data_IF_251176032039
#
_entry.id   IF_251176032039
#
_cell.length_a   1.000
_cell.length_b   1.000
_cell.length_c   1.000
_cell.angle_alpha   90.00
_cell.angle_beta   90.00
_cell.angle_gamma   90.00
#
_symmetry.space_group_name_H-M   'P 1'
#
loop_
_entity.id
_entity.type
_entity.pdbx_description
1 polymer ?
#
# COMPACT_ATOMS: atom_id res chain seq x y z
N UNK A 1 -10.82 51.26 18.03
CA UNK A 1 -10.63 49.76 18.12
C UNK A 1 -10.67 49.20 16.85
N UNK A 2 -9.49 48.73 16.46
CA UNK A 2 -9.59 48.06 15.65
C UNK A 2 -9.73 46.44 15.67
N UNK A 3 -10.08 45.99 15.69
CA UNK A 3 -10.48 44.06 15.96
C UNK A 3 -9.33 43.57 14.58
N UNK A 4 -8.18 43.00 15.51
CA UNK A 4 -7.36 42.61 14.83
C UNK A 4 -7.83 40.62 14.94
N UNK A 5 -8.19 40.81 13.64
CA UNK A 5 -8.29 39.13 13.13
C UNK A 5 -7.05 38.56 12.74
N UNK A 6 -6.32 38.17 13.91
CA UNK A 6 -5.27 37.44 13.72
C UNK A 6 -5.67 36.24 12.42
N UNK A 7 -5.52 36.73 10.91
CA UNK A 7 -6.45 36.17 10.01
C UNK A 7 -5.19 34.29 10.40
N UNK A 8 -5.46 33.37 10.45
CA UNK A 8 -4.69 31.79 10.55
C UNK A 8 -4.85 31.93 9.04
N UNK A 9 -4.57 31.34 7.81
CA UNK A 9 -4.16 31.24 6.40
C UNK A 9 -4.59 29.57 6.66
N UNK A 10 -5.14 29.91 5.82
CA UNK A 10 -5.85 28.18 5.36
C UNK A 10 -4.68 27.62 4.52
N UNK A 11 -3.96 26.46 4.82
CA UNK A 11 -3.20 26.25 3.70
C UNK A 11 -3.52 24.40 3.19
N UNK A 12 -3.18 24.31 1.98
CA UNK A 12 -2.89 22.72 1.75
C UNK A 12 -1.76 22.57 2.22
N UNK A 13 -1.60 21.56 3.03
CA UNK A 13 -0.57 20.71 3.47
C UNK A 13 -0.44 19.50 3.23
N UNK A 14 0.78 18.39 3.55
CA UNK A 14 0.61 16.83 3.08
C UNK A 14 1.24 16.67 4.32
N UNK A 15 0.45 15.39 5.27
CA UNK A 15 0.83 14.58 6.11
C UNK A 15 2.29 13.92 5.78
N UNK A 16 3.24 14.47 7.01
CA UNK A 16 4.93 13.77 6.75
C UNK A 16 4.68 12.62 7.70
N UNK A 17 4.46 12.28 8.90
CA UNK A 17 4.56 11.51 9.97
C UNK A 17 3.46 11.69 10.71
N UNK A 18 2.56 10.49 11.34
CA UNK A 18 1.80 10.69 11.99
C UNK A 18 2.30 9.60 13.73
N UNK A 19 1.79 10.26 14.89
CA UNK A 19 1.85 9.45 15.80
C UNK A 19 1.04 9.67 16.69
N UNK A 20 0.21 8.74 17.67
CA UNK A 20 -0.98 8.93 18.76
C UNK A 20 -1.71 9.86 17.83
N UNK A 21 -2.25 10.56 17.40
CA UNK A 21 -3.11 11.20 17.05
C UNK A 21 -2.80 12.59 17.09
N UNK A 22 -1.30 12.85 17.17
CA UNK A 22 -0.43 13.87 16.48
C UNK A 22 0.12 13.72 15.41
N UNK A 23 0.21 15.16 14.05
CA UNK A 23 0.88 14.53 12.82
C UNK A 23 1.97 15.86 12.79
N UNK A 24 2.76 15.46 11.77
CA UNK A 24 3.74 16.33 11.57
C UNK A 24 3.08 16.35 9.46
N UNK A 25 2.79 18.12 9.32
CA UNK A 25 2.40 18.15 8.14
C UNK A 25 3.29 19.60 7.45
N UNK A 26 3.53 19.32 5.88
CA UNK A 26 4.45 19.96 5.39
C UNK A 26 3.43 20.87 4.27
N UNK A 27 3.74 22.39 3.59
CA UNK A 27 3.18 23.02 3.28
C UNK A 27 4.41 23.78 2.06
N UNK A 28 4.92 23.22 1.36
CA UNK A 28 6.20 23.61 0.76
C UNK A 28 7.03 23.35 1.61
N UNK A 29 8.12 24.12 1.91
CA UNK A 29 9.31 24.43 2.32
C UNK A 29 8.55 24.65 4.57
N UNK A 30 7.68 24.24 4.57
CA UNK A 30 7.55 24.80 5.93
C UNK A 30 6.48 23.21 6.36
N UNK A 31 7.37 23.61 7.23
CA UNK A 31 6.79 22.06 8.21
C UNK A 31 5.94 22.25 9.31
N UNK A 32 5.07 21.95 10.47
CA UNK A 32 4.56 22.01 11.65
C UNK A 32 4.36 20.76 12.34
N UNK A 33 4.25 21.05 13.43
CA UNK A 33 3.43 19.89 14.50
C UNK A 33 1.70 20.22 13.85
N UNK A 34 0.98 19.11 14.12
CA UNK A 34 -0.40 19.41 13.69
C UNK A 34 -1.18 18.22 14.39
N UNK A 35 -2.68 18.95 14.87
CA UNK A 35 -4.08 18.27 15.51
C UNK A 35 -5.17 18.24 14.38
N UNK A 36 -6.05 17.10 14.25
CA UNK A 36 -7.02 17.37 14.19
C UNK A 36 -8.22 18.70 14.72
N UNK A 37 -8.97 19.40 14.25
CA UNK A 37 -10.07 20.13 14.63
C UNK A 37 -10.75 19.34 15.82
N UNK A 38 -11.37 20.15 16.78
CA UNK A 38 -12.66 18.90 17.64
C UNK A 38 -13.47 18.94 16.48
N UNK A 39 -14.28 20.04 15.58
CA UNK A 39 -15.25 19.42 15.13
C UNK A 39 -14.92 18.08 13.79
N UNK A 40 -13.62 17.94 13.64
CA UNK A 40 -13.10 16.57 12.52
C UNK A 40 -13.13 15.72 12.86
N UNK A 41 -12.67 15.50 14.72
CA UNK A 41 -12.49 14.66 15.71
C UNK A 41 -14.21 14.14 15.84
N UNK A 42 -15.43 15.03 16.31
CA UNK A 42 -16.60 15.02 15.95
C UNK A 42 -17.28 14.27 14.67
N UNK A 43 -16.50 14.57 13.43
CA UNK A 43 -17.14 14.12 12.74
C UNK A 43 -16.63 12.61 11.53
N UNK A 44 -15.33 12.92 12.55
CA UNK A 44 -14.94 11.35 11.67
C UNK A 44 -15.24 10.06 12.94
N UNK A 45 -15.86 8.86 12.22
CA UNK A 45 -16.39 7.67 12.95
C UNK A 45 -15.81 6.95 12.85
N UNK A 46 -14.91 6.01 12.39
CA UNK A 46 -13.91 5.19 11.89
C UNK A 46 -12.09 5.78 12.03
N UNK A 47 -11.34 4.96 12.37
CA UNK A 47 -9.46 5.31 11.94
C UNK A 47 -9.84 5.88 10.65
N UNK A 48 -10.27 5.11 9.76
CA UNK A 48 -10.25 5.33 8.51
C UNK A 48 -10.25 6.84 7.96
N UNK A 49 -11.33 7.19 8.75
CA UNK A 49 -11.49 9.17 8.46
C UNK A 49 -10.49 9.99 8.64
N UNK A 50 -9.30 9.24 10.00
CA UNK A 50 -8.44 9.80 10.29
C UNK A 50 -6.96 10.24 8.99
N UNK A 51 -6.35 11.54 9.25
CA UNK A 51 -5.62 11.39 7.91
C UNK A 51 -4.70 10.27 8.61
N UNK A 52 -3.81 10.24 7.05
CA UNK A 52 -2.28 9.12 7.38
C UNK A 52 -1.04 9.81 6.08
N UNK A 53 -0.03 8.94 6.52
CA UNK A 53 0.91 9.42 5.64
C UNK A 53 0.86 9.32 4.55
N UNK A 54 1.13 10.75 3.53
CA UNK A 54 0.99 10.94 2.21
C UNK A 54 -0.15 11.92 2.12
N UNK A 55 -1.15 11.90 3.26
CA UNK A 55 -2.28 12.66 3.15
C UNK A 55 -2.37 14.15 2.76
N UNK A 56 -3.11 14.72 1.99
CA UNK A 56 -3.42 15.89 1.72
C UNK A 56 -4.37 16.64 2.86
N UNK A 57 -3.75 17.32 3.19
CA UNK A 57 -5.04 18.16 4.29
C UNK A 57 -4.99 19.55 4.00
N UNK A 58 -6.41 20.17 4.30
CA UNK A 58 -6.57 21.71 4.45
C UNK A 58 -6.42 21.53 5.97
N UNK A 59 -5.60 23.20 6.47
CA UNK A 59 -5.07 23.07 7.85
C UNK A 59 -5.04 24.87 7.81
N UNK A 60 -5.67 25.07 9.13
CA UNK A 60 -5.10 26.14 9.35
C UNK A 60 -3.96 26.14 10.14
N UNK A 61 -2.84 27.30 9.43
CA UNK A 61 -1.67 27.82 9.50
C UNK A 61 -1.14 28.84 10.44
N UNK A 62 -1.07 28.20 12.12
CA UNK A 62 -0.76 30.06 12.53
C UNK A 62 0.95 30.43 11.87
N UNK A 63 0.72 31.91 12.42
CA UNK A 63 2.37 32.57 11.92
C UNK A 63 3.01 32.62 12.63
N UNK A 64 2.68 32.14 14.38
CA UNK A 64 3.59 31.47 15.29
C UNK A 64 4.47 29.88 15.18
N UNK A 65 4.82 29.71 16.21
CA UNK A 65 5.28 28.41 16.57
C UNK A 65 4.01 27.25 17.19
N UNK A 66 2.78 28.11 17.01
CA UNK A 66 1.79 26.64 17.30
C UNK A 66 1.71 25.88 16.73
N UNK A 67 0.69 24.61 16.99
CA UNK A 67 0.55 23.41 16.10
C UNK A 67 -0.48 24.48 15.12
N UNK A 68 -0.17 23.63 13.78
CA UNK A 68 -1.53 23.91 12.81
C UNK A 68 -2.36 23.08 13.25
N UNK A 69 -4.12 23.49 12.60
CA UNK A 69 -4.93 22.66 13.34
C UNK A 69 -5.31 22.24 11.81
N UNK A 70 -5.95 20.82 11.48
CA UNK A 70 -6.20 20.04 10.36
C UNK A 70 -8.22 20.06 10.37
N UNK A 71 -8.03 20.73 9.33
CA UNK A 71 -9.77 21.39 9.41
C UNK A 71 -10.52 20.11 8.38
N UNK A 72 -9.55 19.34 7.02
CA UNK A 72 -10.56 18.78 6.22
C UNK A 72 -9.23 17.73 5.62
N UNK A 73 -9.68 16.47 4.78
CA UNK A 73 -8.79 15.85 4.20
C UNK A 73 -9.29 15.84 2.98
N UNK A 74 -8.60 15.66 1.93
CA UNK A 74 -8.90 15.79 0.33
C UNK A 74 -9.08 14.38 0.02
N UNK A 75 -9.67 14.26 -0.84
CA UNK A 75 -10.14 12.85 -1.48
C UNK A 75 -8.53 12.04 -1.69
N UNK A 76 -8.30 10.96 -1.64
CA UNK A 76 -7.61 10.17 -1.74
C UNK A 76 -7.09 9.57 -3.11
N UNK A 77 -6.56 9.37 -3.97
CA UNK A 77 -5.52 8.68 -5.35
C UNK A 77 -5.86 7.49 -4.87
N UNK A 78 -5.10 7.24 -4.16
CA UNK A 78 -4.86 5.65 -3.44
C UNK A 78 -4.43 6.01 -2.42
N UNK A 79 -4.88 4.36 -1.44
CA UNK A 79 -4.74 4.37 0.12
C UNK A 79 -4.38 2.40 0.05
N UNK A 80 -3.45 2.30 1.06
CA UNK A 80 -3.33 0.96 1.76
C UNK A 80 -4.01 1.00 3.43
N UNK A 81 -4.56 -0.23 2.84
CA UNK A 81 -5.43 -0.30 4.62
C UNK A 81 -5.06 -1.35 5.26
N UNK A 82 -4.91 -1.31 6.15
CA UNK A 82 -4.62 -2.62 7.18
C UNK A 82 -5.77 -3.05 8.00
N UNK A 83 -5.92 -3.95 8.73
CA UNK A 83 -6.87 -4.41 10.54
C UNK A 83 -5.80 -3.16 11.11
N UNK A 84 -6.88 -2.58 11.96
CA UNK A 84 -6.27 -2.41 13.36
C UNK A 84 -5.64 -3.41 14.44
N UNK A 85 -4.37 -2.61 14.88
CA UNK A 85 -4.28 -3.13 15.90
C UNK A 85 -5.09 -3.87 16.93
N UNK A 86 -4.93 -4.85 17.76
CA UNK A 86 -6.44 -4.83 18.87
C UNK A 86 -7.65 -5.13 18.17
N UNK A 87 -8.23 -4.83 17.26
CA UNK A 87 -9.36 -4.89 16.43
C UNK A 87 -9.80 -5.32 14.87
N UNK A 88 -10.58 -6.28 15.22
CA UNK A 88 -10.58 -7.68 14.18
C UNK A 88 -11.35 -6.53 12.87
N UNK A 89 -11.98 -5.72 13.48
CA UNK A 89 -13.09 -5.22 12.85
C UNK A 89 -12.49 -4.04 12.12
N UNK A 90 -11.82 -3.16 12.38
CA UNK A 90 -11.46 -2.24 12.39
C UNK A 90 -10.24 -2.21 11.19
N UNK A 91 -10.49 -1.16 10.17
CA UNK A 91 -9.54 -0.23 9.36
C UNK A 91 -8.94 0.69 9.47
N UNK A 92 -7.46 0.37 9.12
CA UNK A 92 -6.60 1.70 9.27
C UNK A 92 -5.90 1.53 8.00
N UNK A 93 -5.94 3.21 7.16
CA UNK A 93 -4.95 3.40 6.63
C UNK A 93 -4.04 3.65 6.94
N UNK A 94 -2.82 3.13 6.39
CA UNK A 94 -1.66 2.82 6.66
C UNK A 94 -0.69 3.95 6.07
N UNK A 95 -0.87 4.37 4.52
CA UNK A 95 -0.62 5.15 4.03
C UNK A 95 -1.44 5.82 2.29
N UNK A 96 -1.28 6.82 2.36
CA UNK A 96 -1.76 7.29 1.24
C UNK A 96 -1.39 8.12 -0.22
N UNK A 97 -2.18 8.29 -0.97
CA UNK A 97 -1.74 9.16 -2.48
C UNK A 97 -0.35 8.80 -2.89
N UNK A 98 -0.40 7.45 -2.99
CA UNK A 98 0.67 7.08 -3.64
C UNK A 98 0.71 6.26 -4.81
N UNK A 99 1.61 6.92 -6.27
CA UNK A 99 1.33 6.92 -7.29
C UNK A 99 1.88 5.51 -7.56
N UNK A 100 3.35 5.18 -7.09
CA UNK A 100 3.83 3.67 -7.73
C UNK A 100 3.78 2.67 -6.44
N UNK A 101 4.05 1.63 -6.59
CA UNK A 101 4.11 0.86 -5.37
C UNK A 101 5.07 -0.64 -5.80
N UNK A 102 6.87 -0.33 -5.40
CA UNK A 102 7.15 -1.29 -5.76
C UNK A 102 7.49 -2.06 -5.10
N UNK A 103 7.16 -3.48 -5.43
CA UNK A 103 7.02 -5.13 -4.99
C UNK A 103 8.39 -5.74 -5.35
N UNK A 104 8.95 -5.72 -4.19
CA UNK A 104 10.25 -6.60 -4.02
C UNK A 104 10.15 -8.05 -3.85
N UNK A 105 10.98 -8.77 -4.54
CA UNK A 105 11.04 -9.98 -4.43
C UNK A 105 12.53 -10.29 -4.86
N UNK A 106 13.35 -11.11 -3.89
CA UNK A 106 14.65 -11.52 -3.64
C UNK A 106 14.47 -12.83 -4.49
N UNK A 107 15.60 -12.72 -5.71
CA UNK A 107 15.67 -14.31 -6.80
C UNK A 107 16.49 -15.06 -6.03
N UNK A 108 16.59 -15.26 -4.71
CA UNK A 108 17.10 -16.38 -3.59
C UNK A 108 16.03 -16.84 -2.88
N UNK A 109 16.45 -17.99 -1.89
CA UNK A 109 15.48 -18.92 -1.07
C UNK A 109 14.39 -18.16 -0.83
N UNK A 110 14.50 -16.54 -0.69
CA UNK A 110 12.97 -15.72 -0.68
C UNK A 110 12.04 -15.72 -1.85
N UNK A 111 12.32 -16.37 -3.02
CA UNK A 111 11.16 -16.42 -4.09
C UNK A 111 10.08 -16.88 -3.96
N UNK A 112 8.90 -16.35 -4.51
CA UNK A 112 7.89 -16.63 -4.04
C UNK A 112 6.90 -15.96 -4.78
N UNK A 113 6.24 -16.84 -6.01
CA UNK A 113 4.98 -16.35 -6.72
C UNK A 113 3.48 -16.06 -6.04
N UNK A 114 3.62 -16.73 -5.36
CA UNK A 114 2.19 -16.64 -4.77
C UNK A 114 1.84 -15.60 -3.82
N UNK A 115 3.27 -15.17 -3.08
CA UNK A 115 3.35 -13.88 -2.46
C UNK A 115 3.34 -13.02 -3.39
N UNK A 116 4.14 -12.82 -4.33
CA UNK A 116 3.98 -11.75 -5.24
C UNK A 116 2.36 -11.53 -5.84
N UNK A 117 1.57 -12.60 -6.07
CA UNK A 117 0.17 -12.52 -6.36
C UNK A 117 -0.83 -12.03 -5.56
N UNK A 118 -0.28 -12.04 -4.21
CA UNK A 118 -1.42 -11.46 -3.17
C UNK A 118 -0.58 -9.92 -3.38
N UNK A 119 0.69 -9.73 -2.90
CA UNK A 119 1.02 -8.37 -3.05
C UNK A 119 0.48 -7.70 -4.67
N UNK A 120 0.46 -8.14 -5.74
CA UNK A 120 -0.38 -7.56 -6.34
C UNK A 120 -1.44 -7.08 -6.61
N UNK A 121 -2.50 -8.29 -5.71
CA UNK A 121 -3.90 -7.81 -5.18
C UNK A 121 -4.16 -6.77 -4.52
N UNK A 122 -3.05 -6.54 -3.60
CA UNK A 122 -3.13 -5.44 -2.45
C UNK A 122 -3.05 -4.38 -3.53
N UNK A 123 -1.68 -4.09 -4.09
CA UNK A 123 -1.62 -3.10 -4.47
C UNK A 123 -2.72 -2.80 -5.72
N UNK A 124 -3.48 -3.55 -6.53
CA UNK A 124 -4.39 -2.69 -7.38
C UNK A 124 -5.52 -2.55 -6.56
N UNK A 125 -6.13 -2.77 -5.55
CA UNK A 125 -6.75 -2.61 -4.54
C UNK A 125 -6.70 -1.14 -3.79
N UNK A 126 -5.68 -0.54 -3.28
CA UNK A 126 -5.18 0.58 -3.11
C UNK A 126 -5.31 1.41 -4.15
N UNK A 127 -5.00 1.39 -5.50
CA UNK A 127 -5.29 2.50 -6.46
C UNK A 127 -3.94 2.72 -6.93
N UNK A 128 -2.65 1.94 -6.51
CA UNK A 128 -1.51 2.26 -6.77
C UNK A 128 -0.91 2.01 -8.02
N UNK A 129 -0.19 2.20 -8.82
CA UNK A 129 0.55 1.30 -9.88
C UNK A 129 1.39 0.19 -9.46
N UNK A 130 1.12 -1.17 -10.00
CA UNK A 130 2.35 -1.99 -9.71
C UNK A 130 3.51 -1.58 -10.11
N UNK A 131 4.72 -2.06 -9.87
CA UNK A 131 5.81 -2.10 -10.54
C UNK A 131 6.77 -3.44 -9.58
N UNK A 132 6.90 -4.65 -10.49
CA UNK A 132 7.56 -5.62 -9.85
C UNK A 132 9.21 -5.70 -9.35
N UNK A 133 10.24 -5.79 -8.95
CA UNK A 133 11.60 -5.63 -8.88
C UNK A 133 12.20 -6.53 -7.71
N UNK A 134 12.93 -7.63 -8.57
CA UNK A 134 13.41 -8.86 -8.69
C UNK A 134 14.91 -8.24 -8.33
N UNK A 135 15.09 -8.08 -6.58
CA UNK A 135 16.28 -7.83 -5.70
C UNK A 135 17.34 -9.49 -6.37
N UNK A 136 18.64 -8.53 -5.02
CA UNK A 136 19.59 -9.79 -5.54
C UNK A 136 19.45 -10.57 -6.89
N UNK A 137 19.85 -10.27 -8.39
CA UNK A 137 20.26 -10.63 -9.24
C UNK A 137 21.54 -11.19 -9.62
N UNK A 138 22.81 -10.97 -8.57
CA UNK A 138 23.79 -10.92 -8.91
C UNK A 138 23.91 -12.52 -8.20
N UNK A 139 23.01 -12.96 -7.03
CA UNK A 139 22.58 -14.68 -6.47
C UNK A 139 22.17 -15.83 -7.49
N UNK A 140 21.82 -14.86 -8.98
CA UNK A 140 20.88 -15.51 -9.52
C UNK A 140 21.72 -16.25 -10.73
N UNK A 141 21.76 -17.67 -10.77
CA UNK A 141 22.10 -18.15 -12.33
C UNK A 141 21.43 -17.77 -13.54
N UNK A 142 20.23 -17.66 -13.33
CA UNK A 142 19.03 -17.62 -14.43
C UNK A 142 17.94 -16.58 -14.34
N UNK A 143 18.30 -15.41 -14.86
CA UNK A 143 16.94 -14.36 -14.63
C UNK A 143 16.34 -14.07 -15.19
N UNK A 144 16.51 -14.13 -16.36
CA UNK A 144 15.50 -14.43 -17.46
C UNK A 144 14.37 -14.84 -17.44
N UNK A 145 14.62 -16.57 -17.07
CA UNK A 145 13.96 -17.70 -16.38
C UNK A 145 13.03 -17.19 -15.71
N UNK A 146 13.65 -16.34 -14.56
CA UNK A 146 12.76 -16.05 -13.28
C UNK A 146 12.00 -15.09 -13.70
N UNK A 147 12.05 -14.01 -14.35
CA UNK A 147 11.95 -12.81 -15.36
C UNK A 147 10.45 -13.02 -15.82
N UNK A 148 10.56 -14.42 -16.51
CA UNK A 148 9.77 -15.30 -17.38
C UNK A 148 8.66 -15.37 -16.81
N UNK A 149 8.57 -16.59 -15.83
CA UNK A 149 8.12 -17.08 -14.32
C UNK A 149 7.04 -15.62 -13.55
N UNK A 150 7.66 -14.54 -13.65
CA UNK A 150 7.13 -13.67 -12.99
C UNK A 150 6.27 -12.91 -13.98
N UNK A 151 6.50 -12.36 -15.14
CA UNK A 151 5.56 -12.49 -16.55
C UNK A 151 4.66 -13.26 -16.29
N UNK A 152 4.34 -14.60 -16.22
CA UNK A 152 3.39 -15.21 -16.37
C UNK A 152 2.36 -15.27 -15.03
N UNK A 153 2.59 -14.60 -13.43
CA UNK A 153 2.13 -14.29 -12.42
C UNK A 153 1.65 -12.90 -12.56
N UNK A 154 2.15 -12.21 -12.95
CA UNK A 154 1.95 -10.66 -13.26
C UNK A 154 1.61 -9.85 -14.46
N UNK A 155 0.89 -10.50 -15.60
CA UNK A 155 0.78 -10.11 -17.01
C UNK A 155 0.50 -8.69 -17.02
N UNK A 156 1.54 -7.74 -17.63
CA UNK A 156 1.01 -6.69 -17.76
C UNK A 156 1.71 -5.39 -16.90
N UNK A 157 2.61 -6.26 -15.92
CA UNK A 157 3.45 -5.36 -14.95
C UNK A 157 4.63 -5.16 -15.45
N UNK A 158 5.04 -4.37 -14.86
CA UNK A 158 6.82 -3.78 -15.02
C UNK A 158 7.62 -4.93 -14.12
N UNK A 159 8.39 -5.69 -14.40
CA UNK A 159 9.30 -6.28 -13.94
C UNK A 159 10.93 -5.80 -13.83
N UNK A 160 11.40 -4.95 -12.88
CA UNK A 160 12.94 -4.55 -13.09
C UNK A 160 13.51 -5.86 -11.95
N UNK A 161 14.49 -6.43 -12.46
CA UNK A 161 15.68 -7.06 -12.06
C UNK A 161 17.15 -6.52 -11.82
N UNK A 162 17.02 -6.42 -10.27
CA UNK A 162 17.93 -5.18 -9.94
C UNK A 162 19.19 -6.14 -8.83
N UNK A 163 20.58 -5.49 -9.24
CA UNK A 163 21.61 -6.12 -7.85
C UNK A 163 22.09 -4.66 -6.97
N UNK A 164 21.65 -4.54 -5.78
CA UNK A 164 22.38 -3.99 -4.97
C UNK A 164 23.37 -3.72 -5.02
N UNK A 165 24.57 -4.49 -5.49
CA UNK A 165 26.01 -4.84 -5.31
C UNK A 165 26.35 -3.95 -6.45
N UNK A 166 25.98 -3.58 -7.59
CA UNK A 166 26.21 -3.11 -8.79
C UNK A 166 26.27 -1.80 -8.77
N UNK A 167 25.34 -0.84 -7.84
CA UNK A 167 24.91 0.45 -7.27
C UNK A 167 23.33 1.11 -8.29
N UNK A 168 23.54 0.13 -9.58
CA UNK A 168 23.00 0.47 -10.73
C UNK A 168 21.24 0.23 -10.22
N UNK A 169 20.61 1.69 -10.06
CA UNK A 169 19.59 1.60 -9.97
C UNK A 169 18.71 2.31 -11.01
N UNK A 170 19.43 2.48 -12.29
CA UNK A 170 18.49 3.17 -13.54
C UNK A 170 17.07 2.98 -13.74
N UNK A 171 17.12 1.79 -13.62
CA UNK A 171 15.28 1.18 -14.04
C UNK A 171 14.66 1.29 -13.34
N UNK A 172 14.61 1.84 -11.49
CA UNK A 172 13.95 1.93 -10.57
C UNK A 172 13.43 3.55 -10.57
N UNK A 173 15.09 3.90 -11.04
CA UNK A 173 14.67 5.54 -10.62
C UNK A 173 14.09 6.42 -12.12
N UNK A 174 13.40 5.91 -12.92
CA UNK A 174 12.74 5.79 -13.92
C UNK A 174 11.24 6.18 -13.72
N UNK A 175 10.89 5.85 -12.38
CA UNK A 175 9.69 5.92 -11.65
C UNK A 175 9.61 6.58 -10.92
N UNK A 176 10.55 7.42 -10.39
CA UNK A 176 10.26 8.36 -9.27
C UNK A 176 10.51 9.01 -9.57
N UNK A 177 9.68 10.10 -10.24
CA UNK A 177 9.77 11.10 -10.84
C UNK A 177 9.43 12.39 -9.68
N UNK A 178 9.58 13.53 -9.79
CA UNK A 178 9.09 14.62 -9.16
C UNK A 178 7.99 14.80 -8.95
N UNK A 179 7.59 14.96 -7.59
CA UNK A 179 6.30 14.93 -7.47
C UNK A 179 5.20 14.03 -6.90
N UNK A 180 5.62 12.98 -7.58
CA UNK A 180 5.41 11.51 -7.49
C UNK A 180 6.07 10.49 -6.32
N UNK A 181 5.28 10.23 -5.97
CA UNK A 181 4.89 9.49 -4.49
C UNK A 181 5.24 7.72 -4.66
N UNK A 182 6.31 7.07 -4.36
CA UNK A 182 6.39 5.81 -4.44
C UNK A 182 6.74 4.97 -3.12
N UNK A 183 6.68 4.04 -2.94
CA UNK A 183 5.90 3.12 -1.61
C UNK A 183 7.05 1.44 -2.15
N UNK A 184 7.51 1.02 -1.03
CA UNK A 184 8.01 -0.49 -0.90
C UNK A 184 7.15 -1.33 -0.90
N UNK A 185 6.70 -2.39 -0.99
CA UNK A 185 5.97 -4.43 -0.62
C UNK A 185 7.39 -5.02 -0.65
N UNK A 186 7.12 -5.86 0.27
CA UNK A 186 7.81 -7.06 0.53
C UNK A 186 8.16 -7.84 1.69
N UNK A 187 8.69 -8.89 1.87
CA UNK A 187 8.88 -9.54 2.73
C UNK A 187 10.08 -9.14 3.57
N UNK A 188 10.27 -9.23 4.84
CA UNK A 188 11.53 -8.97 5.44
C UNK A 188 12.65 -9.93 4.49
N UNK A 189 14.23 -9.19 4.69
CA UNK A 189 14.99 -9.51 3.74
C UNK A 189 15.21 -9.93 2.70
N UNK A 190 14.52 -8.89 1.75
CA UNK A 190 14.01 -9.31 0.32
C UNK A 190 15.50 -7.92 -0.51
N UNK A 191 15.35 -7.18 0.74
CA UNK A 191 16.68 -5.68 -0.06
C UNK A 191 15.93 -4.55 -0.13
N UNK A 192 14.71 -4.12 0.60
CA UNK A 192 14.24 -3.12 0.35
C UNK A 192 14.98 -1.92 1.09
N UNK A 193 15.11 -2.40 2.70
CA UNK A 193 16.45 -0.64 3.25
C UNK A 193 17.31 -0.86 2.50
N UNK A 194 17.89 -1.99 1.74
CA UNK A 194 19.29 -1.52 0.79
C UNK A 194 18.99 -0.43 -0.65
N UNK A 195 17.85 -1.12 -1.15
CA UNK A 195 17.20 0.02 -1.97
C UNK A 195 16.77 1.11 -1.86
N UNK A 196 16.03 1.62 -0.71
CA UNK A 196 16.13 2.81 0.15
C UNK A 196 17.08 3.60 0.48
N UNK A 197 18.43 3.10 0.86
CA UNK A 197 19.20 3.76 1.55
C UNK A 197 19.86 4.08 0.41
N UNK A 198 20.02 3.01 -0.93
CA UNK A 198 21.07 4.20 -1.66
C UNK A 198 19.83 5.05 -2.61
N UNK A 199 18.61 5.04 -3.02
CA UNK A 199 17.74 5.79 -3.16
C UNK A 199 17.46 7.53 -2.24
N UNK A 200 18.15 6.93 -0.83
CA UNK A 200 17.98 8.48 -0.33
C UNK A 200 20.01 8.94 -0.14
N UNK A 201 20.08 8.58 -0.67
CA UNK A 201 21.86 8.60 -0.49
C UNK A 201 21.98 8.67 1.23
N UNK A 202 21.23 7.63 2.34
CA UNK A 202 21.79 7.75 3.41
C UNK A 202 21.68 6.92 3.71
N UNK A 203 22.39 6.36 5.11
CA UNK A 203 22.95 4.54 5.63
C UNK A 203 21.82 4.76 6.83
N UNK A 204 20.35 5.26 6.74
CA UNK A 204 19.48 5.67 8.05
C UNK A 204 18.98 4.44 8.42
N UNK A 205 18.43 3.47 7.12
CA UNK A 205 18.37 1.79 7.87
C UNK A 205 18.79 1.38 8.11
N UNK A 206 18.60 0.31 8.59
CA UNK A 206 19.26 -0.46 9.35
C UNK A 206 19.06 -1.84 8.12
N UNK A 207 20.21 -2.05 8.08
CA UNK A 207 20.95 -3.17 6.81
C UNK A 207 21.54 -4.36 7.13
N UNK A 208 20.86 -5.59 8.12
CA UNK A 208 21.00 -6.55 8.76
C UNK A 208 20.83 -7.90 8.49
N UNK A 209 21.86 -8.70 8.05
CA UNK A 209 21.86 -10.04 7.86
C UNK A 209 21.04 -10.14 8.88
N UNK A 210 20.16 -11.47 8.69
CA UNK A 210 19.22 -11.96 9.35
C UNK A 210 19.86 -12.69 10.01
N UNK A 211 20.67 -12.55 11.25
CA UNK A 211 21.74 -13.36 12.52
C UNK A 211 20.28 -13.45 13.69
N UNK A 212 20.83 -14.54 14.25
CA UNK A 212 19.25 -14.64 15.46
C UNK A 212 19.60 -14.02 16.64
N UNK A 213 20.20 -12.92 16.90
CA UNK A 213 20.62 -12.43 17.91
C UNK A 213 20.55 -10.71 18.16
N UNK A 214 19.44 -10.32 17.61
CA UNK A 214 18.83 -8.85 17.52
C UNK A 214 17.82 -8.62 18.05
N UNK A 215 16.94 -9.43 19.10
CA UNK A 215 15.89 -9.27 19.77
C UNK A 215 15.80 -7.66 20.84
N UNK A 216 16.31 -6.98 20.46
CA UNK A 216 16.33 -6.19 21.13
C UNK A 216 16.67 -4.51 20.94
N UNK A 217 16.40 -4.24 19.96
CA UNK A 217 16.45 -2.62 19.42
C UNK A 217 16.37 -2.19 18.04
N UNK A 218 15.78 -0.99 17.80
CA UNK A 218 14.77 -0.61 17.09
C UNK A 218 13.38 -1.01 15.96
N UNK A 219 12.31 -1.27 16.86
CA UNK A 219 10.98 -1.36 16.48
C UNK A 219 11.22 0.60 15.86
N UNK A 220 11.65 1.03 14.71
CA UNK A 220 10.55 2.30 13.94
C UNK A 220 9.59 1.84 13.75
N UNK A 221 8.42 2.54 14.83
CA UNK A 221 7.04 2.66 14.80
C UNK A 221 7.07 3.67 13.79
N UNK A 222 7.91 4.42 13.40
CA UNK A 222 7.68 5.79 12.79
C UNK A 222 7.14 5.45 10.97
N UNK A 223 6.09 6.03 10.65
CA UNK A 223 5.78 5.99 9.65
C UNK A 223 5.53 7.58 9.34
N UNK A 224 6.97 7.85 7.90
CA UNK A 224 7.24 8.86 7.52
C UNK A 224 6.87 9.11 5.68
N UNK A 225 6.96 9.89 5.40
CA UNK A 225 7.43 10.27 4.36
C UNK A 225 8.29 11.09 3.62
N UNK A 226 9.15 10.57 2.99
CA UNK A 226 10.86 11.02 2.68
C UNK A 226 10.71 11.92 1.62
N UNK A 227 11.32 13.22 1.88
CA UNK A 227 11.86 13.98 0.53
C UNK A 227 13.02 13.60 -0.31
N UNK A 228 12.63 13.24 -1.52
CA UNK A 228 13.93 13.19 -2.52
C UNK A 228 14.90 14.10 -2.93
N UNK A 229 15.88 13.77 -2.97
CA UNK A 229 16.48 15.23 -3.74
C UNK A 229 16.43 15.56 -5.20
N UNK A 230 15.64 14.98 -5.62
CA UNK A 230 14.68 15.36 -6.96
C UNK A 230 13.37 15.71 -6.74
N UNK A 231 12.65 15.96 -5.80
CA UNK A 231 11.59 16.18 -5.20
C UNK A 231 9.87 15.50 -5.56
N UNK A 232 10.87 13.89 -5.93
CA UNK A 232 9.91 13.44 -5.31
C UNK A 232 9.90 12.49 -3.79
N UNK A 233 8.49 11.90 -3.69
CA UNK A 233 8.22 11.25 -2.09
C UNK A 233 8.42 10.17 -2.27
N UNK A 234 9.18 9.31 -0.86
CA UNK A 234 9.36 7.81 -0.63
C UNK A 234 8.14 7.55 0.48
N UNK A 235 7.62 6.48 1.28
CA UNK A 235 6.98 6.13 1.77
C UNK A 235 7.43 5.05 2.15
N UNK A 236 8.18 4.62 3.58
CA UNK A 236 8.78 3.58 3.87
C UNK A 236 7.85 3.53 5.43
N UNK A 237 7.09 2.54 5.51
CA UNK A 237 6.19 2.46 6.52
C UNK A 237 6.40 0.59 6.89
N UNK A 238 7.42 0.28 8.40
CA UNK A 238 7.16 -0.81 8.68
C UNK A 238 5.34 -2.00 8.56
N UNK A 239 4.62 -1.46 8.73
CA UNK A 239 3.24 -1.60 8.52
C UNK A 239 3.06 -2.10 7.43
N UNK A 240 3.52 -1.77 5.75
CA UNK A 240 3.48 -2.07 4.61
C UNK A 240 4.03 -3.56 5.05
N UNK A 241 4.73 -4.08 5.71
CA UNK A 241 5.35 -5.34 5.89
C UNK A 241 4.39 -6.70 5.98
N UNK A 242 3.22 -5.61 7.00
CA UNK A 242 2.24 -6.65 7.37
C UNK A 242 0.95 -6.64 6.59
N UNK A 243 0.89 -6.16 5.27
CA UNK A 243 -0.51 -5.65 4.99
C UNK A 243 -0.86 -7.36 4.52
N UNK A 244 -1.72 -7.43 5.46
CA UNK A 244 -2.87 -8.77 5.09
C UNK A 244 -4.47 -7.64 3.70
N UNK A 245 -4.86 -9.12 2.80
CA UNK A 245 -6.27 -8.40 2.25
C UNK A 245 -7.14 -7.96 3.00
N UNK A 246 -7.62 -6.72 2.56
CA UNK A 246 -8.95 -6.04 3.29
C UNK A 246 -9.73 -5.67 2.25
N UNK A 247 -11.06 -6.03 1.95
CA UNK A 247 -12.28 -6.32 1.74
C UNK A 247 -11.25 -5.98 0.14
N UNK A 248 -11.02 -6.62 -0.59
CA UNK A 248 -10.35 -6.52 -2.10
C UNK A 248 -11.48 -5.28 -3.10
N UNK A 249 -11.61 -4.46 -3.19
CA UNK A 249 -12.32 -4.25 -4.07
C UNK A 249 -12.37 -4.55 -5.81
N UNK A 250 -11.76 -5.57 -6.27
CA UNK A 250 -11.60 -5.91 -7.41
C UNK A 250 -9.68 -6.00 -7.74
N UNK A 251 -8.81 -5.69 -6.94
CA UNK A 251 -7.79 -5.86 -6.57
C UNK A 251 -7.33 -7.79 -7.31
N UNK A 252 -7.87 -8.47 -6.42
CA UNK A 252 -7.50 -10.02 -6.68
C UNK A 252 -7.84 -10.10 -8.55
N UNK A 253 -9.14 -9.64 -8.71
CA UNK A 253 -9.89 -9.60 -10.60
C UNK A 253 -8.97 -9.18 -11.52
N UNK A 254 -8.09 -7.88 -11.11
CA UNK A 254 -6.72 -7.42 -11.75
C UNK A 254 -5.50 -8.10 -11.22
N UNK A 255 -5.15 -8.64 -10.64
CA UNK A 255 -4.08 -9.51 -10.60
C UNK A 255 -4.33 -10.71 -11.05
N UNK A 256 -5.25 -11.22 -11.45
CA UNK A 256 -5.64 -12.91 -12.10
C UNK A 256 -6.49 -12.35 -13.35
N UNK A 257 -6.27 -11.47 -14.07
CA UNK A 257 -7.18 -11.45 -15.21
C UNK A 257 -7.21 -12.40 -15.98
N UNK A 258 -6.43 -13.08 -16.43
CA UNK A 258 -6.12 -14.03 -17.16
C UNK A 258 -7.49 -15.31 -16.69
N UNK A 259 -7.26 -15.55 -15.59
CA UNK A 259 -8.24 -16.72 -14.95
C UNK A 259 -9.73 -15.92 -15.12
N UNK A 260 -9.61 -14.98 -14.41
CA UNK A 260 -11.35 -14.01 -14.60
C UNK A 260 -11.40 -14.11 -16.17
N UNK A 261 -10.43 -13.85 -17.10
CA UNK A 261 -10.79 -14.31 -18.63
C UNK A 261 -11.30 -15.54 -18.75
N UNK A 262 -10.72 -16.62 -18.45
CA UNK A 262 -11.09 -17.92 -18.85
C UNK A 262 -12.76 -18.41 -17.62
N UNK A 263 -12.37 -17.55 -16.82
CA UNK A 263 -13.95 -18.35 -15.82
C UNK A 263 -15.11 -17.54 -16.55
N UNK A 264 -14.91 -16.21 -17.42
CA UNK A 264 -16.66 -15.57 -18.21
C UNK A 264 -16.24 -16.49 -19.50
N UNK A 265 -15.74 -17.17 -19.84
CA UNK A 265 -15.68 -18.23 -21.17
C UNK A 265 -16.33 -19.44 -20.52
N UNK A 266 -16.70 -20.13 -19.66
CA UNK A 266 -17.44 -21.11 -19.27
C UNK A 266 -18.89 -21.52 -19.66
N UNK A 267 -19.20 -22.35 -20.07
CA UNK A 267 -20.27 -22.73 -20.45
C UNK A 267 -21.71 -21.93 -19.63
N UNK A 268 -21.86 -21.99 -18.22
CA UNK A 268 -22.34 -21.78 -17.40
C UNK A 268 -22.06 -20.31 -16.62
N UNK A 269 -23.34 -19.60 -16.60
CA UNK A 269 -22.60 -18.20 -15.71
C UNK A 269 -22.60 -18.38 -14.36
N UNK A 270 -23.08 -19.21 -13.75
CA UNK A 270 -23.12 -19.98 -12.21
C UNK A 270 -21.90 -20.94 -12.05
N UNK A 271 -20.86 -21.47 -13.32
CA UNK A 271 -20.22 -22.16 -13.32
C UNK A 271 -19.15 -22.31 -11.90
N UNK A 272 -19.04 -23.43 -11.19
CA UNK A 272 -18.21 -23.40 -9.66
C UNK A 272 -16.71 -23.85 -9.67
N UNK A 273 -16.56 -24.26 -11.09
CA UNK A 273 -15.12 -24.86 -11.69
C UNK A 273 -14.47 -26.06 -10.98
N UNK A 274 -15.57 -26.78 -10.48
CA UNK A 274 -15.30 -27.80 -9.65
C UNK A 274 -15.54 -29.21 -10.71
N UNK A 275 -16.51 -29.47 -11.63
CA UNK A 275 -16.93 -30.99 -12.32
C UNK A 275 -18.28 -30.54 -13.61
N UNK A 276 -18.18 -29.47 -13.83
CA UNK A 276 -19.26 -28.70 -14.58
C UNK A 276 -18.54 -28.92 -16.37
N UNK A 277 -19.59 -29.47 -17.08
CA UNK A 277 -19.53 -30.11 -18.42
C UNK A 277 -19.26 -28.58 -19.15
N UNK A 278 -17.70 -28.67 -19.90
CA UNK A 278 -17.75 -27.58 -20.66
C UNK A 278 -16.84 -25.95 -19.70
N UNK A 279 -16.55 -26.50 -18.62
CA UNK A 279 -15.70 -24.95 -17.99
C UNK A 279 -14.93 -25.27 -18.31
N UNK A 280 -14.36 -24.01 -19.03
CA UNK A 280 -12.93 -23.57 -19.25
C UNK A 280 -11.97 -23.12 -18.55
N UNK A 281 -12.07 -23.10 -17.07
CA UNK A 281 -10.92 -23.60 -16.08
C UNK A 281 -10.60 -24.83 -15.71
N UNK A 282 -11.35 -25.56 -16.05
CA UNK A 282 -10.94 -27.00 -15.87
C UNK A 282 -10.22 -27.73 -16.96
N UNK A 283 -10.72 -27.20 -18.06
CA UNK A 283 -10.04 -27.37 -19.12
C UNK A 283 -8.31 -26.73 -19.81
N UNK A 284 -8.70 -25.68 -19.37
CA UNK A 284 -7.30 -24.75 -19.20
C UNK A 284 -6.06 -25.71 -17.81
N UNK A 285 -6.49 -26.32 -16.95
CA UNK A 285 -5.85 -26.62 -16.14
C UNK A 285 -5.42 -28.35 -16.93
N UNK A 286 -6.67 -29.01 -17.47
CA UNK A 286 -5.91 -30.50 -18.08
C UNK A 286 -5.36 -29.99 -19.44
N UNK A 287 -4.91 -29.41 -20.01
CA UNK A 287 -4.26 -28.81 -21.05
C UNK A 287 -2.64 -28.06 -20.75
N UNK A 288 -2.97 -27.55 -19.29
CA UNK A 288 -1.45 -27.30 -18.99
C UNK A 288 -1.50 -25.42 -19.16
N UNK A 289 -2.85 -24.50 -19.92
CA UNK A 289 -2.69 -23.41 -20.04
C UNK A 289 -2.90 -22.78 -18.91
N UNK A 290 -3.26 -23.26 -18.12
CA UNK A 290 -3.76 -22.62 -16.51
C UNK A 290 -2.74 -23.25 -15.52
N UNK A 291 -1.64 -22.61 -15.20
CA UNK A 291 -0.86 -23.60 -13.77
C UNK A 291 -1.78 -23.69 -12.61
N UNK A 292 -2.00 -24.65 -12.31
CA UNK A 292 -2.56 -25.03 -11.12
C UNK A 292 -2.10 -24.57 -9.70
N UNK A 293 -1.18 -24.35 -9.56
CA UNK A 293 -0.46 -23.13 -8.44
C UNK A 293 -1.46 -22.20 -8.71
N UNK A 294 -1.40 -21.52 -9.50
CA UNK A 294 -1.92 -20.38 -10.05
C UNK A 294 -3.45 -20.23 -9.93
N UNK A 295 -3.79 -21.13 -9.83
CA UNK A 295 -5.54 -21.79 -9.79
C UNK A 295 -5.66 -21.51 -8.26
N UNK A 296 -5.07 -22.44 -7.26
CA UNK A 296 -5.28 -22.56 -5.83
C UNK A 296 -4.76 -21.46 -5.39
N UNK A 297 -4.25 -20.32 -5.79
CA UNK A 297 -3.89 -19.21 -5.42
C UNK A 297 -4.89 -18.00 -5.60
N UNK A 298 -5.24 -18.05 -6.06
CA UNK A 298 -6.50 -17.64 -6.99
C UNK A 298 -7.82 -18.01 -5.74
N UNK A 299 -8.12 -19.06 -5.79
CA UNK A 299 -8.99 -19.56 -4.87
C UNK A 299 -8.77 -19.15 -3.50
N UNK A 300 -7.72 -19.19 -3.06
CA UNK A 300 -7.31 -18.88 -1.66
C UNK A 300 -7.57 -17.82 -1.58
N UNK A 301 -7.01 -16.71 -2.09
CA UNK A 301 -6.86 -15.60 -1.81
C UNK A 301 -9.11 -14.98 -2.10
N UNK A 302 -9.75 -15.44 -3.09
CA UNK A 302 -10.76 -15.09 -3.13
C UNK A 302 -11.91 -15.66 -1.82
N UNK A 303 -10.87 -16.92 -1.10
CA UNK A 303 -12.25 -17.27 0.00
C UNK A 303 -11.71 -16.55 1.34
N UNK A 304 -10.26 -16.06 1.00
CA UNK A 304 -9.70 -14.90 2.55
C UNK A 304 -10.57 -13.53 2.29
N UNK A 305 -10.85 -12.81 1.11
CA UNK A 305 -11.52 -11.93 0.63
C UNK A 305 -13.16 -11.77 1.17
N UNK A 306 -14.22 -13.03 0.89
CA UNK A 306 -15.18 -13.48 1.08
C UNK A 306 -14.93 -13.29 2.77
N UNK A 307 -14.52 -13.33 3.75
CA UNK A 307 -14.28 -13.52 4.91
C UNK A 307 -14.04 -12.27 5.39
N UNK A 308 -13.49 -11.72 4.70
CA UNK A 308 -12.97 -9.87 5.04
C UNK A 308 -14.01 -8.78 4.65
N UNK A 309 -15.08 -9.23 3.30
CA UNK A 309 -16.15 -8.54 3.07
C UNK A 309 -17.53 -8.11 4.09
N UNK A 310 -17.09 -9.35 4.94
CA UNK A 310 -18.54 -9.04 6.16
C UNK A 310 -18.36 -7.85 7.24
N UNK A 311 -16.95 -7.94 6.88
CA UNK A 311 -16.31 -7.16 7.91
C UNK A 311 -16.32 -5.52 7.31
N UNK A 312 -16.08 -5.32 6.48
CA UNK A 312 -16.44 -3.90 5.09
C UNK A 312 -18.40 -3.36 5.56
N UNK A 313 -18.62 -4.11 5.31
CA UNK A 313 -20.09 -4.59 5.28
C UNK A 313 -20.70 -3.43 6.64
N UNK A 314 -19.95 -4.70 7.56
CA UNK A 314 -20.75 -4.09 9.25
C UNK A 314 -20.06 -2.51 9.08
N UNK A 315 -18.77 -1.79 8.97
CA UNK A 315 -18.07 -0.54 9.19
C UNK A 315 -18.74 0.46 8.47
N UNK A 316 -19.24 -0.11 6.95
CA UNK A 316 -20.55 0.98 6.30
C UNK A 316 -21.63 1.16 7.22
N UNK A 317 -22.44 0.14 7.64
CA UNK A 317 -23.56 0.46 8.62
C UNK A 317 -23.01 1.12 9.46
N UNK A 318 -22.23 0.66 10.03
CA UNK A 318 -21.76 1.83 11.55
C UNK A 318 -21.48 3.15 10.84
N UNK A 319 -21.23 3.76 9.81
CA UNK A 319 -20.90 5.12 9.63
C UNK A 319 -22.23 5.73 9.11
N UNK A 320 -23.25 4.64 8.34
CA UNK A 320 -24.84 5.18 8.15
C UNK A 320 -25.64 5.61 9.34
N UNK A 321 -25.27 4.66 10.64
CA UNK A 321 -25.90 4.87 12.11
C UNK A 321 -25.46 5.96 12.05
N UNK A 322 -24.05 6.21 12.64
CA UNK A 322 -23.24 7.13 13.00
C UNK A 322 -23.92 9.14 12.28
N UNK A 323 -23.97 8.48 10.96
CA UNK A 323 -23.98 9.82 10.12
C UNK A 323 -26.01 10.23 10.61
N UNK A 324 -26.81 9.45 10.43
CA UNK A 324 -28.13 8.89 10.21
C UNK A 324 -28.47 10.12 12.43
N UNK A 325 -27.41 9.39 12.86
CA UNK A 325 -27.58 9.79 14.71
C UNK A 325 -27.59 11.48 14.45
N UNK A 326 -26.47 11.77 14.28
CA UNK A 326 -26.01 12.97 13.79
C UNK A 326 -26.93 14.41 13.45
N UNK A 327 -27.35 13.16 12.34
CA UNK A 327 -29.00 14.64 11.57
C UNK A 327 -29.75 14.66 13.20
N UNK A 328 -30.26 13.52 13.54
CA UNK A 328 -31.68 14.16 14.50
C UNK A 328 -31.01 14.92 16.20
N UNK A 329 -29.61 15.14 16.01
CA UNK A 329 -29.18 16.11 17.30
C UNK A 329 -28.59 17.62 16.72
N UNK A 330 -28.56 18.06 15.24
CA UNK A 330 -28.40 19.56 14.67
C UNK A 330 -29.72 20.03 14.12
#
# INVERSE_FOLDING_TARGET
MVNGETGMEERRARVISQEKGSYRISSGADMKAAAVSGKYRYEAVTVSDYPAVGDYVLAQWPGDDAPAVIRSLFPRKSCFIRRAAGSAKQEQVVAANIDTVFICMSLNQNYDLRRLERYLSIAYDSGAAPVVVLTKADLCRDVDSRVSEVRGAAPGVDILAVSSLSGDLGAVTRYILPGRTVAFLGSSGVGRSTLINQLTGTHSLATGTVGAADKGRHTTTHRELITLSNGAFLIDTPSMRELGMWDSGGGIDAAFRDVEGLARTCRFSNCTHTSEPGCAIQQALADGTLDAARWRSFRKLKLEDRSTADNSRYQAAKRERARAGRKRHS
#
